data_IF_935049527014
#
_entry.id   IF_935049527014
#
_cell.length_a   1.000
_cell.length_b   1.000
_cell.length_c   1.000
_cell.angle_alpha   90.00
_cell.angle_beta   90.00
_cell.angle_gamma   90.00
#
_symmetry.space_group_name_H-M   'P 1'
#
loop_
_entity.id
_entity.type
_entity.pdbx_description
1 polymer ?
#
# COMPACT_ATOMS: atom_id res chain seq x y z
N UNK A 1 -11.91 23.99 -20.00
CA UNK A 1 -13.77 22.92 -19.31
C UNK A 1 -13.26 21.89 -20.11
N UNK A 2 -12.81 21.58 -21.27
CA UNK A 2 -12.95 20.05 -21.86
C UNK A 2 -11.83 19.13 -21.60
N UNK A 3 -10.96 20.05 -21.50
CA UNK A 3 -9.47 18.91 -20.35
C UNK A 3 -10.17 18.42 -19.17
N UNK A 4 -11.00 18.76 -18.34
CA UNK A 4 -11.14 18.36 -16.90
C UNK A 4 -12.14 17.64 -17.02
N UNK A 5 -12.87 16.86 -18.23
CA UNK A 5 -13.92 15.81 -18.23
C UNK A 5 -13.11 14.65 -18.50
N UNK A 6 -12.18 14.74 -19.41
CA UNK A 6 -11.50 13.54 -19.32
C UNK A 6 -10.64 13.10 -18.58
N UNK A 7 -10.16 13.88 -17.12
CA UNK A 7 -9.69 13.74 -15.77
C UNK A 7 -10.31 13.21 -15.03
N UNK A 8 -11.71 13.17 -15.37
CA UNK A 8 -12.96 12.21 -14.49
C UNK A 8 -12.88 10.85 -14.85
N UNK A 9 -12.74 10.69 -16.16
CA UNK A 9 -13.25 9.35 -16.69
C UNK A 9 -12.05 8.01 -16.45
N UNK A 10 -12.55 6.69 -16.18
CA UNK A 10 -11.26 5.68 -16.39
C UNK A 10 -12.24 4.46 -16.65
N UNK A 11 -11.50 3.71 -17.37
CA UNK A 11 -11.87 2.38 -17.84
C UNK A 11 -12.16 1.81 -17.51
N UNK A 12 -12.85 1.08 -17.28
CA UNK A 12 -14.01 -0.37 -17.30
C UNK A 12 -13.44 -1.41 -17.87
N UNK A 13 -13.47 -1.44 -19.24
CA UNK A 13 -13.08 -2.72 -19.71
C UNK A 13 -12.41 -1.51 -20.77
N UNK A 14 -11.16 -2.59 -21.54
CA UNK A 14 -10.15 -2.25 -22.80
C UNK A 14 -10.51 -2.73 -23.72
N UNK A 15 -10.16 -1.96 -24.66
CA UNK A 15 -10.42 -2.54 -26.08
C UNK A 15 -10.83 -4.06 -26.80
N UNK A 16 -9.30 -4.68 -26.38
CA UNK A 16 -9.05 -5.84 -26.06
C UNK A 16 -10.20 -6.62 -25.40
N UNK A 17 -11.12 -6.78 -24.70
CA UNK A 17 -12.05 -6.82 -23.82
C UNK A 17 -11.75 -7.23 -22.62
N UNK A 18 -10.67 -7.19 -21.97
CA UNK A 18 -9.85 -7.59 -20.64
C UNK A 18 -10.41 -6.25 -19.86
N UNK A 19 -11.30 -6.44 -18.51
CA UNK A 19 -11.57 -5.63 -17.86
C UNK A 19 -10.40 -5.14 -16.89
N UNK A 20 -10.60 -3.50 -16.98
CA UNK A 20 -9.43 -3.19 -16.07
C UNK A 20 -9.69 -3.10 -14.28
N UNK A 21 -8.52 -3.00 -13.89
CA UNK A 21 -8.26 -2.78 -12.55
C UNK A 21 -9.12 -2.04 -11.60
N UNK A 22 -9.82 -1.12 -11.85
CA UNK A 22 -10.80 -0.40 -11.24
C UNK A 22 -12.13 -1.57 -10.98
N UNK A 23 -12.80 -1.70 -11.50
CA UNK A 23 -13.87 -2.54 -12.03
C UNK A 23 -13.80 -3.93 -11.45
N UNK A 24 -12.50 -4.51 -11.65
CA UNK A 24 -11.74 -6.25 -11.43
C UNK A 24 -11.96 -6.22 -10.12
N UNK A 25 -11.04 -5.43 -9.70
CA UNK A 25 -10.91 -5.49 -8.28
C UNK A 25 -12.28 -5.67 -7.24
N UNK A 26 -13.28 -4.55 -7.39
CA UNK A 26 -14.25 -3.93 -6.93
C UNK A 26 -15.60 -4.97 -7.22
N UNK A 27 -15.45 -6.06 -8.12
CA UNK A 27 -16.32 -7.32 -8.10
C UNK A 27 -15.86 -8.40 -7.30
N UNK A 28 -14.23 -8.39 -7.16
CA UNK A 28 -13.90 -9.95 -6.70
C UNK A 28 -13.66 -9.49 -5.05
N UNK A 29 -13.12 -8.54 -4.55
CA UNK A 29 -13.50 -8.09 -3.76
C UNK A 29 -14.62 -8.36 -2.82
N UNK A 30 -16.05 -7.95 -3.33
CA UNK A 30 -17.22 -8.16 -2.91
C UNK A 30 -17.38 -9.54 -2.87
N UNK A 31 -16.98 -10.36 -4.09
CA UNK A 31 -17.58 -11.65 -3.75
C UNK A 31 -16.23 -12.56 -3.34
N UNK A 32 -15.52 -12.60 -2.74
CA UNK A 32 -15.09 -12.77 -1.53
C UNK A 32 -15.01 -12.41 -0.23
N UNK A 33 -16.25 -11.23 -0.40
CA UNK A 33 -16.57 -11.12 0.87
C UNK A 33 -15.08 -10.15 2.05
N UNK A 34 -14.70 -9.47 1.10
CA UNK A 34 -13.50 -8.57 1.47
C UNK A 34 -14.31 -7.30 2.20
N UNK A 35 -14.33 -7.54 4.03
CA UNK A 35 -14.85 -6.16 4.44
C UNK A 35 -13.58 -5.29 5.16
N UNK A 36 -12.42 -4.92 4.46
CA UNK A 36 -11.28 -4.51 5.12
C UNK A 36 -10.07 -4.70 3.74
N UNK A 37 -9.53 -3.39 3.40
CA UNK A 37 -8.57 -3.22 2.87
C UNK A 37 -7.58 -2.25 2.87
N UNK A 38 -6.58 -2.64 3.30
CA UNK A 38 -5.33 -2.16 3.48
C UNK A 38 -4.19 -1.82 2.78
N UNK A 39 -3.79 -0.64 2.38
CA UNK A 39 -3.14 -0.73 0.97
C UNK A 39 -2.17 0.45 0.88
N UNK A 40 -1.20 0.92 -0.06
CA UNK A 40 -0.12 1.78 0.05
C UNK A 40 -1.14 2.76 -0.38
N UNK A 41 -1.03 4.16 0.13
CA UNK A 41 -1.67 5.96 -0.32
C UNK A 41 -1.24 6.04 -1.53
N UNK A 42 -0.21 5.39 -2.32
CA UNK A 42 -0.75 5.54 -4.07
C UNK A 42 -1.94 5.52 -4.80
N UNK A 43 -2.81 4.62 -3.81
CA UNK A 43 -3.84 4.02 -4.33
C UNK A 43 -5.28 5.08 -3.96
N UNK A 44 -4.78 5.93 -3.17
CA UNK A 44 -5.87 6.71 -2.35
C UNK A 44 -6.75 7.72 -3.35
N UNK A 45 -6.41 8.09 -4.27
CA UNK A 45 -7.05 8.32 -5.59
C UNK A 45 -7.85 7.46 -6.31
N UNK A 46 -7.46 6.09 -6.52
CA UNK A 46 -8.57 4.99 -6.89
C UNK A 46 -9.65 4.94 -5.68
N UNK A 47 -9.51 4.98 -4.47
CA UNK A 47 -10.78 4.32 -3.74
C UNK A 47 -11.89 5.45 -3.75
N UNK A 48 -12.26 6.64 -4.33
CA UNK A 48 -13.41 7.26 -4.69
C UNK A 48 -13.93 6.66 -5.68
N UNK A 49 -13.22 6.56 -6.71
CA UNK A 49 -14.02 5.81 -7.58
C UNK A 49 -14.66 4.39 -7.46
N UNK A 50 -14.00 3.41 -7.04
CA UNK A 50 -13.79 2.51 -6.00
C UNK A 50 -15.18 2.27 -5.59
N UNK A 51 -15.46 2.81 -4.64
CA UNK A 51 -16.49 3.28 -3.62
C UNK A 51 -17.86 3.47 -4.78
N UNK A 52 -17.21 4.40 -6.06
CA UNK A 52 -18.73 4.43 -6.57
C UNK A 52 -18.92 3.54 -7.43
N UNK A 53 -18.27 3.30 -7.88
CA UNK A 53 -18.69 1.51 -8.34
C UNK A 53 -19.55 0.90 -7.40
N UNK A 54 -18.96 0.29 -6.57
CA UNK A 54 -19.42 -0.64 -5.20
C UNK A 54 -21.11 -0.15 -5.45
N UNK A 55 -21.07 1.47 -5.16
CA UNK A 55 -22.24 2.30 -5.24
C UNK A 55 -23.44 1.64 -6.46
N UNK A 56 -23.06 1.92 -7.39
CA UNK A 56 -23.35 1.56 -8.69
C UNK A 56 -23.97 0.23 -9.36
N UNK A 57 -22.95 -0.86 -8.93
CA UNK A 57 -23.31 -2.04 -8.49
C UNK A 57 -23.72 -2.81 -7.80
N UNK A 58 -24.44 -1.66 -6.72
CA UNK A 58 -25.20 -2.63 -5.66
C UNK A 58 -24.24 -3.46 -4.87
N UNK A 59 -23.44 -3.22 -4.54
CA UNK A 59 -22.02 -4.26 -3.62
C UNK A 59 -21.72 -3.55 -2.51
N UNK A 60 -21.04 -4.16 -1.62
CA UNK A 60 -21.00 -4.01 -0.06
C UNK A 60 -19.76 -3.50 -0.16
N UNK A 61 -19.63 -2.15 -0.06
CA UNK A 61 -17.65 -1.45 0.04
C UNK A 61 -17.55 -2.06 1.43
N UNK A 62 -15.91 -2.34 1.42
CA UNK A 62 -14.97 -2.61 2.29
C UNK A 62 -14.90 -1.38 3.27
N UNK A 63 -14.03 -1.16 4.59
CA UNK A 63 -13.20 0.03 5.07
C UNK A 63 -12.22 -0.13 4.34
N UNK A 64 -11.60 0.99 4.27
CA UNK A 64 -9.98 1.61 3.42
C UNK A 64 -9.40 2.14 4.55
N UNK A 65 -8.06 1.20 4.32
CA UNK A 65 -6.67 2.13 4.94
C UNK A 65 -5.60 2.03 4.17
N UNK A 66 -4.98 3.75 4.11
CA UNK A 66 -4.16 3.91 2.89
C UNK A 66 -2.86 3.70 4.27
N UNK A 67 -1.78 3.22 4.07
CA UNK A 67 -0.21 3.11 4.51
C UNK A 67 0.65 4.55 3.94
N UNK A 68 1.13 4.99 4.46
CA UNK A 68 2.35 5.69 3.74
C UNK A 68 3.59 5.17 2.73
N UNK A 69 3.84 5.34 1.94
CA UNK A 69 4.79 5.25 0.81
C UNK A 69 5.89 4.78 1.81
N UNK A 70 7.06 3.75 1.86
CA UNK A 70 8.27 3.99 1.75
C UNK A 70 9.30 4.49 0.73
N UNK A 71 9.83 5.56 0.70
CA UNK A 71 10.95 5.89 -0.20
C UNK A 71 12.39 5.61 0.30
N UNK A 72 12.79 6.08 -0.73
CA UNK A 72 14.63 6.13 -0.53
C UNK A 72 14.77 7.11 -0.02
N UNK A 73 16.42 6.68 0.47
CA UNK A 73 16.72 7.68 1.49
C UNK A 73 16.25 9.63 0.70
N UNK A 74 16.52 9.44 -0.60
CA UNK A 74 16.85 10.75 -1.25
C UNK A 74 15.68 11.60 -1.81
N UNK A 75 14.38 10.95 -1.14
CA UNK A 75 12.99 10.44 -0.92
C UNK A 75 12.16 10.38 -2.67
N UNK A 76 13.30 9.75 -3.93
CA UNK A 76 12.22 9.05 -4.83
C UNK A 76 11.78 7.97 -4.45
N UNK A 77 10.80 7.24 -5.48
CA UNK A 77 9.78 5.69 -4.65
C UNK A 77 10.91 4.99 -5.09
N UNK A 78 10.91 4.01 -4.16
CA UNK A 78 11.51 2.35 -4.36
C UNK A 78 11.22 2.16 -5.60
N UNK A 79 11.96 1.70 -6.41
CA UNK A 79 11.79 1.42 -7.99
C UNK A 79 12.76 -0.22 -8.13
N UNK A 80 12.33 -1.13 -9.11
CA UNK A 80 12.51 -2.04 -9.69
C UNK A 80 14.16 -2.16 -9.62
N UNK A 81 15.02 -0.44 -10.03
CA UNK A 81 16.19 0.21 -10.24
C UNK A 81 17.05 -0.15 -8.69
N UNK A 82 16.62 0.05 -7.79
CA UNK A 82 17.29 -0.36 -6.27
C UNK A 82 16.98 -1.49 -6.34
N UNK A 83 17.40 -2.51 -6.81
CA UNK A 83 17.76 -3.91 -6.62
C UNK A 83 18.19 -4.34 -5.30
N UNK A 84 19.27 -3.70 -4.57
CA UNK A 84 19.33 -3.79 -3.24
C UNK A 84 18.57 -4.05 -2.10
N UNK A 85 17.25 -3.65 -2.22
CA UNK A 85 15.92 -3.64 -1.44
C UNK A 85 15.07 -4.26 -1.90
N UNK A 86 15.06 -5.01 -3.09
CA UNK A 86 13.83 -6.11 -3.20
C UNK A 86 13.92 -7.05 -1.99
N UNK A 87 12.86 -7.47 -2.04
CA UNK A 87 12.39 -8.66 -0.65
C UNK A 87 13.21 -9.80 -1.23
N UNK A 88 13.90 -10.20 -2.25
CA UNK A 88 14.99 -11.25 -2.32
C UNK A 88 15.67 -10.71 -2.12
N UNK A 89 16.43 -9.45 -2.11
CA UNK A 89 17.55 -9.42 -1.85
C UNK A 89 17.98 -9.12 -0.17
N UNK A 90 17.27 -8.58 0.18
CA UNK A 90 17.01 -8.85 1.61
C UNK A 90 16.83 -9.59 2.02
N UNK A 91 16.18 -11.24 1.89
CA UNK A 91 16.14 -12.05 2.72
C UNK A 91 17.81 -12.83 2.06
N UNK A 92 19.04 -12.20 1.83
CA UNK A 92 19.93 -12.88 1.52
C UNK A 92 20.70 -12.88 2.32
N UNK A 93 20.21 -11.61 3.25
CA UNK A 93 21.39 -10.76 4.63
C UNK A 93 20.73 -10.37 5.50
N UNK A 94 19.29 -11.10 5.38
CA UNK A 94 18.39 -10.63 7.22
C UNK A 94 17.39 -11.48 7.26
N UNK A 95 17.11 -12.06 8.25
CA UNK A 95 15.86 -12.31 8.21
C UNK A 95 14.66 -12.08 8.43
N UNK A 96 13.29 -12.66 8.43
CA UNK A 96 12.14 -11.80 8.99
C UNK A 96 11.84 -11.06 9.17
N UNK A 97 12.62 -11.37 11.02
CA UNK A 97 12.23 -10.64 12.11
C UNK A 97 12.70 -9.49 11.95
N UNK A 98 14.08 -10.11 11.18
CA UNK A 98 15.00 -8.37 10.85
C UNK A 98 14.66 -7.69 10.17
N UNK A 99 14.19 -7.92 9.06
CA UNK A 99 13.04 -7.22 8.22
C UNK A 99 11.75 -6.34 8.80
N UNK A 100 11.49 -6.85 9.43
CA UNK A 100 10.49 -6.44 10.08
C UNK A 100 10.40 -5.26 11.27
N UNK A 101 11.27 -5.88 11.98
CA UNK A 101 11.44 -4.94 13.27
C UNK A 101 12.22 -3.72 12.40
N UNK A 102 13.22 -3.57 11.04
CA UNK A 102 13.40 -2.56 10.65
C UNK A 102 12.46 -1.78 9.98
N UNK A 103 11.55 -2.25 9.60
CA UNK A 103 10.49 -1.71 9.29
C UNK A 103 9.47 -1.15 10.02
N UNK A 104 9.20 -2.23 10.75
CA UNK A 104 8.40 -0.98 12.44
C UNK A 104 9.43 0.23 12.72
N UNK A 105 10.47 0.00 12.89
CA UNK A 105 11.12 1.31 13.10
C UNK A 105 11.13 2.56 12.02
N UNK A 106 11.37 2.28 11.18
CA UNK A 106 11.03 3.05 9.97
C UNK A 106 9.64 4.05 10.02
N UNK A 107 8.38 2.96 10.34
CA UNK A 107 7.30 3.81 10.55
C UNK A 107 7.29 3.87 11.73
N UNK A 108 7.95 4.57 13.37
CA UNK A 108 7.77 4.85 14.11
C UNK A 108 7.39 3.95 15.07
N UNK A 109 6.89 2.87 14.75
CA UNK A 109 6.28 1.60 15.68
C UNK A 109 7.29 1.32 16.83
N UNK A 110 8.78 1.25 16.44
CA UNK A 110 9.69 0.97 17.19
C UNK A 110 10.49 1.87 17.60
N UNK A 111 11.39 1.85 18.82
CA UNK A 111 12.49 3.04 18.98
C UNK A 111 13.80 2.82 18.52
N UNK A 112 14.16 1.43 17.92
CA UNK A 112 15.25 1.06 17.24
C UNK A 112 14.93 0.09 16.21
N UNK A 113 15.82 -0.53 15.60
CA UNK A 113 15.54 -1.51 14.45
C UNK A 113 16.01 -2.72 14.81
N UNK A 114 15.58 -3.13 16.24
CA UNK A 114 15.53 -4.59 16.70
C UNK A 114 14.59 -5.72 16.03
N UNK A 115 14.87 -6.91 16.21
CA UNK A 115 14.17 -7.73 15.19
C UNK A 115 12.86 -8.16 15.82
N UNK A 116 11.51 -8.06 15.10
CA UNK A 116 10.30 -8.38 15.92
C UNK A 116 9.36 -9.32 15.14
N UNK A 117 8.58 -9.84 15.46
CA UNK A 117 7.37 -10.39 14.68
C UNK A 117 6.34 -9.96 14.49
N UNK A 118 5.83 -10.22 13.39
CA UNK A 118 3.84 -8.87 13.00
C UNK A 118 3.29 -8.87 14.20
N UNK A 119 3.50 -10.38 14.70
CA UNK A 119 2.64 -10.81 15.93
C UNK A 119 2.90 -10.03 17.01
N UNK A 120 4.31 -9.52 17.66
CA UNK A 120 4.58 -8.97 18.54
C UNK A 120 4.31 -7.38 18.25
N UNK A 121 4.26 -7.09 17.11
CA UNK A 121 3.76 -5.76 16.84
C UNK A 121 2.08 -5.43 17.75
N UNK A 122 1.50 -6.77 17.12
CA UNK A 122 0.11 -6.45 17.18
C UNK A 122 -0.31 -5.51 18.45
N UNK A 123 -0.02 -5.71 19.55
CA UNK A 123 -0.12 -5.47 20.77
C UNK A 123 -0.24 -3.56 21.17
N UNK A 124 0.50 -3.31 20.68
CA UNK A 124 1.45 -2.12 20.70
C UNK A 124 1.06 -1.58 19.19
N UNK A 125 0.09 -1.76 18.59
CA UNK A 125 -0.62 -1.24 16.96
C UNK A 125 -1.64 -0.47 17.01
N UNK A 126 -1.51 0.92 17.08
CA UNK A 126 -2.58 2.06 16.44
C UNK A 126 -2.66 2.47 15.43
N UNK A 127 -3.80 2.75 14.46
CA UNK A 127 -3.88 3.91 13.42
C UNK A 127 -3.09 4.95 13.37
N UNK A 128 -2.90 5.84 14.93
CA UNK A 128 -2.87 6.96 15.49
C UNK A 128 -1.13 6.99 15.13
N UNK A 129 -0.21 5.81 15.33
CA UNK A 129 1.28 5.90 15.65
C UNK A 129 1.29 5.64 14.11
N UNK A 130 0.75 5.34 12.99
CA UNK A 130 1.32 5.14 11.64
C UNK A 130 1.49 6.53 11.05
N UNK A 131 2.08 6.97 10.39
CA UNK A 131 2.67 8.22 9.94
C UNK A 131 1.82 8.66 8.48
N UNK A 132 1.44 9.98 8.61
CA UNK A 132 -0.25 10.52 7.63
C UNK A 132 0.97 10.98 6.10
N UNK A 133 2.28 10.61 6.32
CA UNK A 133 3.40 11.20 5.26
C UNK A 133 4.21 10.14 4.67
N UNK A 134 4.57 10.07 3.15
CA UNK A 134 5.15 9.40 2.89
C UNK A 134 6.84 9.18 3.59
N UNK A 135 7.15 8.10 3.97
CA UNK A 135 8.29 7.85 5.27
C UNK A 135 9.56 7.85 3.97
N UNK A 136 10.59 8.29 4.13
CA UNK A 136 12.01 8.59 3.38
C UNK A 136 12.63 6.92 4.70
N UNK A 137 13.38 5.76 3.83
CA UNK A 137 13.90 4.96 4.74
C UNK A 137 15.10 5.99 5.51
N UNK A 138 15.42 5.49 6.48
CA UNK A 138 16.86 5.99 6.91
C UNK A 138 18.42 5.28 6.54
N UNK A 139 19.20 6.27 6.18
CA UNK A 139 20.25 5.25 5.69
C UNK A 139 20.87 4.84 5.97
N UNK A 140 20.98 3.69 5.67
CA UNK A 140 22.25 2.15 6.06
C UNK A 140 21.23 1.66 7.19
N UNK A 141 19.36 1.69 6.61
CA UNK A 141 18.63 0.66 7.76
C UNK A 141 19.35 -0.55 6.97
N UNK A 142 19.22 -0.58 5.37
CA UNK A 142 19.46 -1.91 4.83
C UNK A 142 20.92 -2.16 4.11
N UNK A 143 21.53 -1.56 4.45
CA UNK A 143 22.89 -1.53 4.15
C UNK A 143 23.77 -2.95 4.89
#
# INVERSE_FOLDING_TARGET
>A
AASDVYKRQFYLRRADGVFAYQLAVVVDDARMGVTEVVRGADLLSSTARQLYLYRLLDLPAPKFAHCPLLLASDGRRLSKRDGDQSLENLRARYTAEDIVGRLAYAYGLQEEPAPRTPESLIKDFSWDKVPKKDICLPEGLFE
#
